data_IF_952575284688
#
_entry.id   IF_952575284688
#
_cell.length_a   1.000
_cell.length_b   1.000
_cell.length_c   1.000
_cell.angle_alpha   90.00
_cell.angle_beta   90.00
_cell.angle_gamma   90.00
#
_symmetry.space_group_name_H-M   'P 1'
#
loop_
_entity.id
_entity.type
_entity.pdbx_description
1 polymer ?
#
# COMPACT_ATOMS: atom_id res chain seq x y z
N UNK A 1 28.81 -31.96 -40.84
CA UNK A 1 29.45 -33.19 -40.26
C UNK A 1 30.55 -32.45 -39.33
N UNK A 2 30.53 -33.05 -38.11
CA UNK A 2 31.34 -33.22 -36.25
C UNK A 2 32.28 -33.23 -36.56
N UNK A 3 33.35 -32.25 -36.06
CA UNK A 3 34.17 -32.65 -35.37
C UNK A 3 34.03 -31.91 -33.75
N UNK A 4 34.19 -32.81 -32.77
CA UNK A 4 34.30 -31.99 -31.67
C UNK A 4 35.93 -32.54 -31.32
N UNK A 5 36.65 -31.68 -30.73
CA UNK A 5 37.83 -31.95 -30.00
C UNK A 5 37.63 -31.09 -28.56
N UNK A 6 37.94 -32.02 -27.67
CA UNK A 6 38.41 -31.25 -25.72
C UNK A 6 38.91 -32.06 -26.08
N UNK A 7 40.56 -31.59 -25.47
CA UNK A 7 41.73 -32.25 -25.03
C UNK A 7 41.95 -31.16 -23.39
N UNK A 8 41.74 -31.84 -22.41
CA UNK A 8 42.96 -32.04 -21.39
C UNK A 8 43.28 -30.42 -20.85
N UNK A 9 43.09 -30.83 -19.19
CA UNK A 9 43.85 -30.70 -18.43
C UNK A 9 44.62 -29.66 -17.73
N UNK A 10 44.55 -28.80 -16.67
CA UNK A 10 45.40 -28.86 -14.97
C UNK A 10 45.85 -27.68 -15.27
N UNK A 11 45.84 -26.64 -14.23
CA UNK A 11 46.54 -26.65 -13.00
C UNK A 11 45.86 -25.97 -11.40
N UNK A 12 45.59 -26.74 -10.98
CA UNK A 12 45.07 -26.21 -9.64
C UNK A 12 46.19 -25.24 -9.12
N UNK A 13 45.95 -24.17 -8.67
CA UNK A 13 46.54 -23.24 -8.05
C UNK A 13 45.50 -22.52 -6.84
N UNK A 14 45.00 -22.34 -5.90
CA UNK A 14 45.68 -21.78 -4.72
C UNK A 14 45.12 -20.18 -4.66
N UNK A 15 44.49 -19.46 -3.84
CA UNK A 15 43.51 -19.79 -2.15
C UNK A 15 42.83 -18.49 -2.18
N UNK A 16 42.31 -18.76 -1.30
CA UNK A 16 41.99 -17.80 0.06
C UNK A 16 42.11 -16.04 0.29
N UNK A 17 41.61 -15.51 -0.73
CA UNK A 17 41.25 -14.19 -0.40
C UNK A 17 40.05 -13.36 0.09
N UNK A 18 39.87 -13.92 1.31
CA UNK A 18 38.59 -13.17 2.27
C UNK A 18 39.42 -12.18 2.66
N UNK A 19 39.18 -10.51 2.37
CA UNK A 19 38.44 -9.55 3.73
C UNK A 19 38.85 -8.32 2.87
N UNK A 20 37.88 -7.45 2.86
CA UNK A 20 37.69 -6.06 3.42
C UNK A 20 37.64 -5.16 1.77
N UNK A 21 36.05 -4.77 1.76
CA UNK A 21 35.99 -3.27 1.73
C UNK A 21 34.01 -3.21 1.40
N UNK A 22 34.00 -3.33 3.14
CA UNK A 22 32.33 -3.45 2.73
C UNK A 22 31.86 -2.12 4.33
N UNK A 23 32.07 -0.79 4.40
CA UNK A 23 31.66 -0.44 5.15
C UNK A 23 31.62 0.85 4.88
N UNK A 24 30.63 1.55 4.12
CA UNK A 24 30.00 2.99 3.77
C UNK A 24 28.69 3.11 3.63
N UNK A 25 27.81 1.98 3.43
CA UNK A 25 26.38 2.65 3.70
C UNK A 25 24.96 2.28 4.34
N UNK A 26 25.81 2.87 5.59
CA UNK A 26 24.93 3.35 6.65
C UNK A 26 25.22 4.48 7.27
N UNK A 27 23.73 5.40 6.50
CA UNK A 27 23.19 6.51 7.14
C UNK A 27 22.33 7.94 6.54
N UNK A 28 21.56 7.30 5.79
CA UNK A 28 20.21 7.57 5.16
C UNK A 28 19.12 6.84 5.49
N UNK A 29 19.20 6.24 6.65
CA UNK A 29 17.72 5.74 7.00
C UNK A 29 17.06 6.77 7.77
N UNK A 30 16.19 7.50 6.26
CA UNK A 30 15.01 8.71 6.69
C UNK A 30 13.92 7.77 7.46
N UNK A 31 13.48 8.52 8.48
CA UNK A 31 12.70 7.33 9.14
C UNK A 31 11.53 7.57 8.63
N UNK A 32 10.84 6.11 7.68
CA UNK A 32 9.29 5.37 7.59
C UNK A 32 8.85 6.16 8.38
N UNK A 33 8.34 6.80 8.73
CA UNK A 33 7.11 7.45 9.83
C UNK A 33 6.05 6.69 9.61
N UNK A 34 6.23 5.34 10.06
CA UNK A 34 5.09 4.38 9.50
C UNK A 34 4.14 4.94 10.82
N UNK A 35 2.54 5.89 10.25
CA UNK A 35 1.88 6.45 10.80
C UNK A 35 1.11 5.19 11.48
N UNK A 36 1.21 4.64 12.59
CA UNK A 36 0.85 3.27 13.18
C UNK A 36 -0.70 3.71 14.02
N UNK A 37 -1.64 3.99 12.72
CA UNK A 37 -2.97 3.92 13.17
C UNK A 37 -3.03 2.22 14.03
N UNK A 38 -3.82 2.86 15.10
CA UNK A 38 -4.17 1.45 15.52
C UNK A 38 -5.47 0.86 14.54
N UNK A 39 -5.08 -0.71 14.22
CA UNK A 39 -5.95 -1.41 13.21
C UNK A 39 -6.58 -1.95 14.06
N UNK A 40 -7.35 -1.07 14.53
CA UNK A 40 -8.65 -1.72 15.32
C UNK A 40 -9.44 -2.54 13.50
N UNK A 41 -10.73 -3.78 14.32
CA UNK A 41 -11.11 -4.55 13.02
C UNK A 41 -12.01 -3.76 12.46
N UNK A 42 -12.18 -3.61 10.95
CA UNK A 42 -13.39 -2.90 10.61
C UNK A 42 -14.67 -3.25 10.68
N UNK A 43 -15.78 -2.54 11.09
CA UNK A 43 -17.10 -2.77 11.91
C UNK A 43 -18.20 -3.25 10.73
N UNK A 44 -17.71 -2.89 9.21
CA UNK A 44 -18.54 -2.79 8.40
C UNK A 44 -18.09 -4.14 7.34
N UNK A 45 -16.57 -4.26 7.70
CA UNK A 45 -15.86 -5.16 6.72
C UNK A 45 -15.12 -4.64 5.51
N UNK A 46 -14.67 -3.31 5.48
CA UNK A 46 -13.81 -2.16 5.04
C UNK A 46 -12.85 -2.17 4.82
N UNK A 47 -11.98 -1.09 4.91
CA UNK A 47 -10.68 -0.80 5.11
C UNK A 47 -10.48 0.45 5.59
N UNK A 48 -10.32 0.86 6.68
CA UNK A 48 -10.66 2.01 7.74
C UNK A 48 -8.73 2.81 7.05
N UNK A 49 -10.14 4.15 6.82
CA UNK A 49 -8.62 5.06 6.84
C UNK A 49 -8.55 6.25 7.58
N UNK A 50 -7.50 6.70 8.62
CA UNK A 50 -7.65 7.83 9.33
C UNK A 50 -7.45 9.21 7.77
N UNK A 51 -8.45 10.41 8.09
CA UNK A 51 -8.81 11.44 7.47
C UNK A 51 -8.44 12.67 7.98
N UNK A 52 -7.43 13.23 8.29
CA UNK A 52 -7.44 14.22 8.97
C UNK A 52 -7.89 13.78 10.61
N UNK A 53 -9.21 14.88 11.02
CA UNK A 53 -9.83 14.60 12.26
C UNK A 53 -11.01 13.13 12.23
N UNK A 54 -11.15 12.58 11.16
CA UNK A 54 -12.04 11.78 11.35
C UNK A 54 -11.53 9.69 10.87
N UNK A 55 -11.95 9.14 11.16
CA UNK A 55 -11.52 7.83 10.23
C UNK A 55 -12.80 7.53 9.06
N UNK A 56 -12.56 6.90 8.40
CA UNK A 56 -13.37 6.61 7.14
C UNK A 56 -13.04 5.26 6.74
N UNK A 57 -14.36 4.60 6.88
CA UNK A 57 -14.32 2.83 6.41
C UNK A 57 -15.28 3.04 5.10
N UNK A 58 -14.40 2.68 3.77
CA UNK A 58 -14.97 2.18 2.63
C UNK A 58 -15.36 0.83 2.42
N UNK A 59 -16.79 0.80 2.01
CA UNK A 59 -17.19 -0.72 2.12
C UNK A 59 -18.12 -1.01 0.34
N UNK A 60 -17.68 -1.79 0.01
CA UNK A 60 -18.92 -2.67 -1.32
C UNK A 60 -19.59 -3.49 -1.41
N UNK A 61 -20.88 -3.42 -0.91
CA UNK A 61 -22.01 -4.55 -1.23
C UNK A 61 -22.68 -4.58 -2.05
N UNK A 62 -22.92 -5.24 -3.22
CA UNK A 62 -23.63 -5.97 -4.56
C UNK A 62 -22.62 -4.41 -5.15
N UNK A 63 -23.95 -3.44 -5.64
CA UNK A 63 -23.59 -2.33 -6.63
C UNK A 63 -23.11 -1.32 -5.93
N UNK A 64 -23.53 -1.16 -3.73
CA UNK A 64 -23.65 -0.11 -3.56
C UNK A 64 -22.32 0.09 -3.01
N UNK A 65 -21.55 1.60 -3.19
CA UNK A 65 -20.97 2.05 -2.54
C UNK A 65 -20.82 2.91 -0.98
N UNK A 66 -20.30 2.15 0.36
CA UNK A 66 -20.85 3.01 1.46
C UNK A 66 -19.49 3.77 2.09
N UNK A 67 -19.77 4.75 2.82
CA UNK A 67 -18.87 5.37 3.11
C UNK A 67 -19.14 5.39 4.87
N UNK A 68 -18.53 4.96 5.31
CA UNK A 68 -18.77 5.28 6.93
C UNK A 68 -17.78 6.54 7.66
N UNK A 69 -18.23 7.05 8.46
CA UNK A 69 -17.26 8.29 9.37
C UNK A 69 -17.49 8.39 10.22
N UNK A 70 -16.39 8.06 11.46
CA UNK A 70 -16.51 8.05 12.84
C UNK A 70 -15.02 9.38 13.53
N UNK A 71 -15.52 9.87 14.54
CA UNK A 71 -13.83 10.81 15.01
C UNK A 71 -12.85 9.87 15.44
N UNK A 72 -11.84 10.62 15.45
CA UNK A 72 -10.89 9.86 16.16
C UNK A 72 -10.70 9.31 17.35
N UNK A 73 -12.14 9.03 17.95
CA UNK A 73 -12.51 8.48 19.05
C UNK A 73 -13.61 7.65 19.17
N UNK A 74 -13.47 6.85 17.73
CA UNK A 74 -14.94 5.98 17.35
C UNK A 74 -15.92 6.39 17.16
N UNK A 75 -16.38 7.65 17.64
CA UNK A 75 -17.15 7.78 18.06
C UNK A 75 -18.55 8.60 16.60
N UNK A 76 -19.58 7.93 16.84
CA UNK A 76 -20.18 8.58 15.07
C UNK A 76 -20.61 10.41 15.45
N UNK A 77 -20.54 10.69 14.28
CA UNK A 77 -20.57 11.97 13.55
C UNK A 77 -21.95 12.42 13.38
N UNK A 78 -21.96 13.45 13.24
CA UNK A 78 -23.21 14.52 12.94
C UNK A 78 -23.71 14.51 10.97
N UNK A 79 -23.70 13.68 10.43
CA UNK A 79 -23.87 13.44 8.79
C UNK A 79 -24.30 14.61 8.52
N UNK A 80 -25.38 15.36 8.94
CA UNK A 80 -25.56 16.44 8.57
C UNK A 80 -24.50 17.59 7.92
N UNK A 81 -23.67 17.95 7.98
CA UNK A 81 -22.02 18.36 8.21
C UNK A 81 -21.29 18.15 6.78
N UNK A 82 -21.58 17.05 6.38
CA UNK A 82 -20.79 15.56 5.47
C UNK A 82 -21.29 15.84 3.72
N UNK A 83 -20.71 16.75 2.83
CA UNK A 83 -20.93 16.10 1.88
C UNK A 83 -20.07 15.14 0.91
N UNK A 84 -19.72 14.56 0.05
CA UNK A 84 -18.56 13.63 -0.29
C UNK A 84 -19.07 13.33 -1.80
N UNK A 85 -17.94 13.86 -2.64
CA UNK A 85 -17.98 13.26 -3.98
C UNK A 85 -16.66 12.05 -4.52
N UNK A 86 -17.82 10.98 -5.06
CA UNK A 86 -16.74 9.99 -5.21
C UNK A 86 -16.07 10.13 -6.62
N UNK A 87 -15.56 9.56 -7.37
CA UNK A 87 -15.05 9.61 -9.04
C UNK A 87 -15.23 7.87 -9.51
N UNK A 88 -15.96 7.69 -9.92
CA UNK A 88 -15.96 6.31 -10.27
C UNK A 88 -15.20 6.30 -11.77
N UNK A 89 -14.33 5.64 -12.06
CA UNK A 89 -13.47 5.40 -13.35
C UNK A 89 -14.25 4.02 -14.13
N UNK A 90 -15.35 4.48 -14.86
CA UNK A 90 -16.26 3.34 -15.94
C UNK A 90 -15.23 2.95 -16.68
N UNK A 91 -15.54 2.45 -17.70
CA UNK A 91 -15.16 1.44 -18.99
C UNK A 91 -15.33 2.61 -20.12
N UNK A 92 -13.50 2.39 -20.76
CA UNK A 92 -13.55 3.04 -22.14
C UNK A 92 -12.61 4.62 -21.31
N UNK A 93 -12.11 4.41 -20.30
CA UNK A 93 -11.31 5.60 -19.80
C UNK A 93 -12.64 6.94 -19.10
N UNK A 94 -13.98 6.32 -19.23
CA UNK A 94 -14.78 7.62 -18.66
C UNK A 94 -14.81 7.65 -16.95
N UNK A 95 -14.96 8.64 -16.54
CA UNK A 95 -14.98 9.07 -15.23
C UNK A 95 -16.52 9.77 -15.49
N UNK A 96 -17.36 9.10 -13.77
CA UNK A 96 -18.64 9.06 -13.52
C UNK A 96 -18.37 10.09 -12.18
N UNK A 97 -18.51 11.40 -11.77
CA UNK A 97 -18.87 11.59 -10.27
C UNK A 97 -20.02 11.45 -9.81
N UNK A 98 -20.19 11.24 -8.76
CA UNK A 98 -21.11 10.28 -7.99
C UNK A 98 -21.15 11.79 -6.57
N UNK A 99 -22.21 12.08 -6.53
CA UNK A 99 -22.21 12.79 -5.27
C UNK A 99 -23.15 12.17 -4.14
N UNK A 100 -22.65 12.38 -3.22
CA UNK A 100 -23.13 12.27 -2.16
C UNK A 100 -23.74 13.65 -0.87
N UNK A 101 -24.45 13.93 -1.07
CA UNK A 101 -24.93 14.66 -0.01
C UNK A 101 -26.26 14.28 1.30
N UNK A 102 -26.44 14.80 2.15
CA UNK A 102 -27.11 14.73 3.40
C UNK A 102 -28.81 14.77 2.58
N UNK A 103 -29.51 13.72 3.08
CA UNK A 103 -30.91 14.01 2.82
C UNK A 103 -31.50 14.83 3.06
#
# INVERSE_FOLDING_TARGET
MMRSAIRRRSKTFVARGFLAASAALMLSGAGVMAQGGHSHVAANGGQIQQIGAYEAELVVKGADVMLYIVDKQEKKVDAAKFSATAVVLAADNQQKTVEMSPS
#
